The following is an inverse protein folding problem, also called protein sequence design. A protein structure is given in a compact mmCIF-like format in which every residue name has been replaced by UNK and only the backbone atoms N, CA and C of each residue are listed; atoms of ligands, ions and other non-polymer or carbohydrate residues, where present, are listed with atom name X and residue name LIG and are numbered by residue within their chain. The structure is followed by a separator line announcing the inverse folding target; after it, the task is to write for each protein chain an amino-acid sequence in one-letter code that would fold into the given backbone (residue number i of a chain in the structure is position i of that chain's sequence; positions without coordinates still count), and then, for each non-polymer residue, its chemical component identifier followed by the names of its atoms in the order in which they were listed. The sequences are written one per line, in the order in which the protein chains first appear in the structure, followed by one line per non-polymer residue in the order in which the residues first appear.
data_IF_160182709387
#
_entry.id   IF_160182709387
#
_cell.length_a   1.000
_cell.length_b   1.000
_cell.length_c   1.000
_cell.angle_alpha   90.00
_cell.angle_beta   90.00
_cell.angle_gamma   90.00
#
_symmetry.space_group_name_H-M   'P 1'
#
loop_
_entity.id
_entity.type
_entity.pdbx_description
1 polymer ?
#
# COMPACT_ATOMS: atom_id res chain seq x y z
N UNK A 1 -1.72 17.48 -17.22
CA UNK A 1 -1.31 16.65 -17.05
C UNK A 1 -1.57 15.36 -15.91
N UNK A 2 -2.94 16.24 -15.11
CA UNK A 2 -3.33 15.60 -14.04
C UNK A 2 -4.72 14.34 -14.96
N UNK A 3 -4.82 14.65 -15.96
CA UNK A 3 -5.93 13.47 -16.57
C UNK A 3 -4.65 12.34 -17.47
N UNK A 4 -4.07 12.27 -17.34
CA UNK A 4 -3.05 11.62 -18.55
C UNK A 4 -2.63 9.98 -17.13
N UNK A 5 -1.96 10.94 -15.67
CA UNK A 5 -0.98 9.60 -15.06
C UNK A 5 -2.46 9.22 -14.42
N UNK A 6 -2.24 7.36 -14.38
CA UNK A 6 -3.40 7.13 -13.89
C UNK A 6 -2.55 6.71 -12.11
N UNK A 7 -1.17 5.64 -12.12
CA UNK A 7 -0.65 5.49 -10.75
C UNK A 7 0.73 5.64 -11.32
N UNK A 8 1.55 5.21 -10.42
CA UNK A 8 2.65 5.52 -10.12
C UNK A 8 3.39 5.17 -9.23
N UNK A 9 4.19 3.98 -9.18
CA UNK A 9 4.87 3.78 -7.60
C UNK A 9 6.85 4.18 -7.32
N UNK A 10 6.94 3.88 -6.89
CA UNK A 10 8.68 4.18 -6.90
C UNK A 10 9.28 3.31 -5.48
N UNK A 11 10.13 2.74 -6.03
CA UNK A 11 10.94 1.91 -5.44
C UNK A 11 12.56 2.23 -5.28
N UNK A 12 12.76 2.06 -3.98
CA UNK A 12 14.38 1.85 -3.89
C UNK A 12 15.47 0.51 -4.41
N UNK A 13 16.05 1.03 -5.24
CA UNK A 13 16.82 0.03 -5.67
C UNK A 13 18.36 0.02 -4.99
N UNK A 14 18.79 -0.72 -4.66
CA UNK A 14 20.00 -1.29 -4.20
C UNK A 14 21.22 -2.33 -4.74
N UNK A 15 22.18 -1.85 -4.71
CA UNK A 15 23.26 -3.13 -5.26
C UNK A 15 23.32 -3.93 -4.43
N UNK A 16 23.11 -5.50 -5.48
CA UNK A 16 23.57 -6.74 -4.36
C UNK A 16 24.86 -7.23 -4.02
N UNK A 17 25.41 -8.13 -3.94
CA UNK A 17 26.45 -8.59 -3.65
C UNK A 17 27.76 -8.93 -5.34
N UNK A 18 26.76 -8.96 -6.42
CA UNK A 18 27.23 -9.46 -7.59
C UNK A 18 27.16 -7.77 -8.24
N UNK A 19 26.98 -6.48 -7.71
CA UNK A 19 26.97 -5.62 -8.14
C UNK A 19 25.94 -5.07 -9.10
N UNK A 20 24.36 -5.97 -9.31
CA UNK A 20 23.58 -5.53 -9.84
C UNK A 20 22.12 -4.41 -8.87
N UNK A 21 21.79 -3.96 -10.09
CA UNK A 21 20.54 -3.36 -9.14
C UNK A 21 19.31 -4.03 -8.76
N UNK A 22 19.02 -4.26 -7.93
CA UNK A 22 17.92 -4.96 -7.91
C UNK A 22 16.71 -4.44 -6.62
N UNK A 23 15.43 -4.61 -6.46
CA UNK A 23 14.56 -4.13 -5.78
C UNK A 23 14.53 -4.03 -4.42
N UNK A 24 14.50 -3.30 -3.52
CA UNK A 24 14.35 -3.03 -2.50
C UNK A 24 12.86 -2.97 -1.62
N UNK A 25 12.69 -1.64 -0.78
CA UNK A 25 11.62 -1.50 -0.16
C UNK A 25 11.17 -0.59 -1.23
N UNK A 26 9.74 -0.36 -0.93
CA UNK A 26 8.55 0.45 -2.02
C UNK A 26 8.75 1.67 -0.94
N UNK A 27 9.30 2.73 -1.85
CA UNK A 27 9.43 4.37 -1.18
C UNK A 27 7.59 4.98 -1.05
N UNK A 28 6.88 4.93 -2.40
CA UNK A 28 5.44 5.18 -2.31
C UNK A 28 4.84 5.10 -3.45
N UNK A 29 3.60 5.17 -3.23
CA UNK A 29 2.75 4.92 -4.64
C UNK A 29 1.92 6.48 -4.74
N UNK A 30 1.57 7.03 -6.10
CA UNK A 30 0.34 7.77 -6.29
C UNK A 30 -0.34 6.93 -7.24
N UNK A 31 -2.07 6.78 -6.78
CA UNK A 31 -2.48 6.53 -7.54
C UNK A 31 -4.09 7.73 -7.68
N UNK A 32 -4.82 7.72 -8.66
CA UNK A 32 -5.82 8.64 -8.74
C UNK A 32 -6.91 8.61 -7.64
N UNK A 33 -6.79 10.17 -7.11
CA UNK A 33 -7.50 10.17 -6.06
C UNK A 33 -6.64 9.90 -4.29
N UNK A 34 -5.47 9.73 -4.78
CA UNK A 34 -4.94 9.55 -3.23
C UNK A 34 -3.84 10.80 -3.19
N UNK A 35 -3.44 11.64 -2.30
CA UNK A 35 -3.25 12.65 -2.04
C UNK A 35 -1.71 12.54 -0.97
N UNK A 36 -1.51 11.27 -0.51
CA UNK A 36 -0.48 10.95 -0.03
C UNK A 36 -0.30 10.28 0.56
N UNK A 37 0.95 9.53 1.85
CA UNK A 37 1.14 8.96 2.72
C UNK A 37 2.03 10.01 3.46
N UNK A 38 0.96 9.74 4.74
CA UNK A 38 1.78 10.49 5.88
C UNK A 38 2.07 8.75 6.97
N UNK A 39 3.47 8.66 7.32
CA UNK A 39 4.07 7.93 8.42
C UNK A 39 3.43 8.49 9.85
N UNK A 40 3.09 7.69 10.62
CA UNK A 40 2.14 8.75 12.04
C UNK A 40 3.39 8.66 13.13
N UNK A 41 3.70 8.94 13.66
CA UNK A 41 4.21 9.78 14.71
C UNK A 41 5.37 8.53 15.37
N UNK A 42 6.43 8.37 15.60
CA UNK A 42 7.55 7.50 16.13
C UNK A 42 7.32 6.27 15.03
N UNK A 43 7.14 6.16 13.84
CA UNK A 43 7.36 5.55 13.00
C UNK A 43 8.11 5.87 11.74
N UNK A 44 8.83 5.31 10.98
CA UNK A 44 9.52 5.76 9.95
C UNK A 44 9.60 4.69 8.50
N UNK A 45 9.63 5.13 7.60
CA UNK A 45 9.98 4.01 6.75
C UNK A 45 11.79 4.22 6.37
N UNK A 46 12.82 3.51 6.32
CA UNK A 46 13.89 3.35 6.08
C UNK A 46 14.20 3.18 4.58
N UNK A 47 15.27 4.72 4.08
CA UNK A 47 15.67 4.73 3.15
C UNK A 47 17.03 4.16 2.74
N UNK A 48 17.33 3.28 1.76
CA UNK A 48 18.30 2.75 2.07
C UNK A 48 19.85 3.47 1.49
N UNK A 49 20.88 3.31 2.22
CA UNK A 49 22.08 4.18 2.10
C UNK A 49 22.73 4.06 0.52
N UNK A 50 22.98 4.58 -0.29
CA UNK A 50 23.44 4.41 -1.65
C UNK A 50 22.38 4.01 -2.88
N UNK A 51 21.21 3.96 -2.34
CA UNK A 51 19.56 3.49 -2.84
C UNK A 51 19.78 4.58 -4.66
N UNK A 52 18.87 4.04 -5.30
CA UNK A 52 18.32 4.73 -6.28
C UNK A 52 17.17 4.84 -6.19
N UNK A 53 16.11 5.31 -6.90
CA UNK A 53 14.78 5.83 -6.53
C UNK A 53 14.60 4.97 -8.00
N UNK A 54 13.55 4.19 -8.34
CA UNK A 54 13.32 3.63 -9.69
C UNK A 54 11.59 3.95 -9.44
N UNK A 55 11.00 4.46 -11.09
CA UNK A 55 9.63 4.71 -11.19
C UNK A 55 8.79 4.06 -12.10
N UNK A 56 7.90 3.25 -11.75
CA UNK A 56 6.98 2.48 -12.58
C UNK A 56 5.85 3.93 -12.96
N UNK A 57 5.58 4.43 -13.75
CA UNK A 57 4.60 5.14 -14.02
C UNK A 57 3.59 4.65 -15.30
N UNK A 58 2.09 4.75 -14.58
CA UNK A 58 1.49 3.90 -16.00
C UNK A 58 0.48 5.26 -16.16
N UNK A 59 0.34 5.31 -17.65
CA UNK A 59 -0.68 6.38 -18.15
C UNK A 59 -1.41 5.99 -18.85
N UNK A 60 -2.79 6.52 -18.94
CA UNK A 60 -3.93 6.10 -19.77
C UNK A 60 -3.94 7.18 -20.84
N UNK A 61 -4.23 6.68 -21.41
CA UNK A 61 -4.01 7.63 -22.89
C UNK A 61 -5.67 8.09 -23.00
N UNK A 62 -5.78 9.55 -23.46
CA UNK A 62 -7.30 10.07 -23.62
C UNK A 62 -7.07 10.66 -24.89
N UNK A 63 -5.93 10.17 -25.66
CA UNK A 63 -6.14 10.77 -27.10
C UNK A 63 -5.86 12.08 -27.52
N UNK A 64 -5.00 12.54 -26.52
CA UNK A 64 -4.58 14.20 -26.65
C UNK A 64 -2.94 13.88 -26.16
N UNK A 65 -2.21 14.27 -26.90
CA UNK A 65 -0.50 14.23 -26.61
C UNK A 65 -0.26 15.01 -25.99
N UNK A 66 0.29 14.63 -24.42
CA UNK A 66 0.81 14.99 -23.16
C UNK A 66 2.39 15.02 -23.86
N UNK A 67 2.92 16.83 -23.78
CA UNK A 67 4.31 17.19 -23.84
C UNK A 67 4.66 17.14 -22.15
N UNK A 68 5.77 17.19 -21.67
CA UNK A 68 6.71 17.55 -20.94
C UNK A 68 5.55 16.89 -19.46
N UNK A 69 5.46 16.25 -19.53
CA UNK A 69 5.23 15.09 -18.39
C UNK A 69 6.30 15.35 -17.20
N UNK A 70 5.77 16.01 -16.00
CA UNK A 70 7.28 15.64 -15.03
C UNK A 70 6.61 15.22 -13.51
N UNK A 71 7.03 13.96 -12.99
CA UNK A 71 6.55 13.43 -11.85
C UNK A 71 7.20 13.82 -10.83
N UNK A 72 6.70 14.38 -9.48
CA UNK A 72 8.14 15.16 -8.24
C UNK A 72 7.04 14.54 -7.18
N UNK A 73 8.25 13.93 -6.31
CA UNK A 73 8.01 13.04 -4.80
C UNK A 73 8.61 14.40 -3.98
N UNK A 74 7.82 14.54 -2.82
CA UNK A 74 7.85 15.00 -1.73
C UNK A 74 8.35 14.16 -0.82
N UNK A 75 9.27 14.55 -0.05
CA UNK A 75 9.98 13.65 1.07
C UNK A 75 10.12 14.08 2.33
N UNK A 76 9.69 13.92 3.34
CA UNK A 76 10.26 14.30 4.55
C UNK A 76 10.74 13.35 5.95
N UNK A 77 11.82 13.94 6.27
CA UNK A 77 12.66 12.93 6.48
C UNK A 77 13.21 13.56 7.95
N UNK A 78 13.40 12.70 9.27
CA UNK A 78 13.98 13.41 10.14
C UNK A 78 15.73 13.60 10.25
N UNK A 79 15.69 14.32 10.78
CA UNK A 79 17.31 14.93 10.73
C UNK A 79 17.41 14.40 12.20
N UNK A 80 19.21 14.81 12.88
CA UNK A 80 19.99 14.84 13.12
C UNK A 80 19.03 16.10 14.57
N UNK A 81 18.23 16.87 14.37
CA UNK A 81 18.17 18.17 15.53
C UNK A 81 16.24 17.51 15.61
N UNK A 82 15.69 17.27 14.93
CA UNK A 82 14.55 16.60 15.13
C UNK A 82 14.88 15.10 16.45
N UNK A 83 15.64 14.97 16.88
CA UNK A 83 15.81 13.98 18.33
C UNK A 83 14.88 12.80 17.77
N UNK A 84 15.24 12.11 16.95
CA UNK A 84 14.42 11.54 16.43
C UNK A 84 15.47 9.58 16.56
N UNK A 85 15.08 8.75 17.30
CA UNK A 85 16.29 7.63 18.18
C UNK A 85 15.30 6.34 16.90
N UNK A 86 16.04 6.16 15.68
CA UNK A 86 15.60 5.50 15.13
C UNK A 86 15.55 3.73 15.86
N UNK A 87 16.51 3.62 16.97
CA UNK A 87 16.16 2.12 18.14
C UNK A 87 14.97 2.32 18.38
N UNK A 88 14.41 3.43 19.07
CA UNK A 88 12.75 3.71 19.54
C UNK A 88 11.95 3.28 18.22
N UNK A 89 12.33 3.78 17.10
CA UNK A 89 10.88 3.86 16.03
C UNK A 89 10.96 2.26 16.10
N UNK A 90 9.14 2.45 15.22
CA UNK A 90 8.84 1.73 14.76
C UNK A 90 8.56 1.21 12.94
N UNK A 91 9.26 0.49 12.48
CA UNK A 91 9.60 0.45 11.07
C UNK A 91 8.22 0.35 10.48
N UNK A 92 7.57 1.67 9.64
CA UNK A 92 6.71 1.04 8.82
C UNK A 92 7.23 0.95 7.54
N UNK A 93 6.74 -0.28 6.87
CA UNK A 93 6.42 -1.06 5.78
C UNK A 93 5.41 -0.78 4.66
N UNK A 94 5.50 -0.02 3.56
CA UNK A 94 4.74 -0.17 2.45
C UNK A 94 4.32 -1.59 1.44
N UNK A 95 3.40 -2.27 2.03
CA UNK A 95 2.93 -3.58 1.34
C UNK A 95 2.06 -4.19 0.31
N UNK A 96 1.95 -4.22 -1.07
CA UNK A 96 0.85 -4.75 -1.40
C UNK A 96 0.47 -6.46 -1.00
N UNK A 97 -0.78 -6.19 -0.99
CA UNK A 97 -1.52 -8.31 -0.57
C UNK A 97 -2.56 -8.25 -1.51
N UNK A 98 -2.21 -9.10 -2.69
CA UNK A 98 -2.81 -10.05 -3.58
C UNK A 98 -3.67 -10.65 -2.81
N UNK A 99 -5.42 -10.74 -3.57
CA UNK A 99 -6.39 -11.85 -3.09
C UNK A 99 -5.90 -12.86 -4.32
N UNK A 100 -6.56 -13.91 -3.70
CA UNK A 100 -6.17 -15.01 -4.78
C UNK A 100 -4.69 -15.69 -5.11
N UNK A 101 -3.59 -15.14 -4.25
CA UNK A 101 -2.33 -15.23 -5.23
C UNK A 101 -1.95 -14.22 -6.49
N UNK A 102 -2.81 -13.30 -7.29
CA UNK A 102 -3.02 -13.02 -8.02
C UNK A 102 -3.56 -13.23 -9.66
N UNK A 103 -4.50 -14.62 -9.08
CA UNK A 103 -4.91 -15.43 -10.34
C UNK A 103 -6.30 -14.45 -11.18
N UNK A 104 -6.38 -14.86 -12.37
CA UNK A 104 -7.42 -14.19 -13.48
C UNK A 104 -8.80 -14.26 -12.86
N UNK A 105 -9.40 -13.30 -12.80
CA UNK A 105 -10.53 -13.44 -11.85
C UNK A 105 -11.67 -13.60 -13.05
N UNK A 106 -11.99 -14.63 -13.15
CA UNK A 106 -13.38 -14.58 -14.28
C UNK A 106 -14.75 -14.21 -13.40
N UNK A 107 -15.24 -13.33 -13.95
CA UNK A 107 -16.65 -12.81 -13.47
C UNK A 107 -17.54 -13.39 -14.35
N UNK A 108 -18.32 -14.14 -14.45
CA UNK A 108 -19.65 -14.50 -15.24
C UNK A 108 -20.55 -13.39 -15.50
N UNK A 109 -21.04 -13.56 -16.56
CA UNK A 109 -21.88 -12.18 -17.35
C UNK A 109 -23.25 -12.42 -16.61
N UNK A 110 -23.31 -10.78 -15.72
CA UNK A 110 -24.70 -10.31 -15.04
C UNK A 110 -24.57 -11.49 -13.77
N UNK A 111 -23.12 -11.69 -13.66
CA UNK A 111 -22.87 -12.90 -12.36
C UNK A 111 -22.17 -11.70 -11.43
N UNK A 112 -22.04 -12.07 -10.49
CA UNK A 112 -20.68 -11.47 -9.23
C UNK A 112 -20.12 -12.65 -8.43
N UNK A 113 -18.25 -11.92 -8.74
CA UNK A 113 -17.72 -13.23 -8.35
C UNK A 113 -17.44 -12.57 -6.78
N UNK A 114 -17.07 -12.67 -5.52
CA UNK A 114 -16.35 -12.64 -4.35
C UNK A 114 -15.06 -13.71 -4.38
N UNK A 115 -13.95 -12.85 -3.46
CA UNK A 115 -12.78 -13.92 -3.52
C UNK A 115 -12.35 -13.45 -2.15
N UNK A 116 -11.07 -14.32 -1.76
CA UNK A 116 -10.39 -13.83 -0.50
C UNK A 116 -8.95 -13.70 -0.45
N UNK A 117 -8.18 -13.31 0.19
CA UNK A 117 -7.15 -13.06 0.15
C UNK A 117 -6.23 -13.35 1.67
N UNK A 118 -5.36 -13.90 1.89
CA UNK A 118 -5.19 -14.67 3.32
C UNK A 118 -3.52 -14.34 3.70
N UNK A 119 -3.21 -13.34 5.15
CA UNK A 119 -1.74 -13.41 4.86
C UNK A 119 -1.67 -13.33 6.91
N UNK A 120 -0.99 -14.31 7.06
CA UNK A 120 -0.56 -14.02 8.34
C UNK A 120 0.52 -13.90 8.66
N UNK A 121 1.15 -13.40 9.88
CA UNK A 121 1.87 -12.53 10.48
C UNK A 121 2.91 -13.36 11.51
N UNK A 122 3.91 -13.59 11.98
CA UNK A 122 5.11 -14.27 12.68
C UNK A 122 4.77 -13.25 13.97
N UNK A 123 5.12 -12.25 13.66
CA UNK A 123 5.19 -10.98 14.64
C UNK A 123 3.84 -10.40 14.52
N UNK A 124 3.82 -9.66 15.75
CA UNK A 124 2.41 -8.17 15.82
C UNK A 124 2.92 -7.33 14.78
N UNK A 125 1.75 -7.09 14.24
CA UNK A 125 1.84 -5.77 13.28
C UNK A 125 0.22 -4.94 13.48
N UNK A 126 0.63 -3.39 13.47
CA UNK A 126 -0.12 -2.56 13.49
C UNK A 126 -0.22 -1.71 12.16
N UNK A 127 -1.68 -2.12 11.84
CA UNK A 127 -2.54 -1.50 10.76
C UNK A 127 -2.35 -0.11 10.85
N UNK A 128 -1.43 0.81 10.28
CA UNK A 128 -1.44 2.36 9.93
C UNK A 128 -2.38 3.04 8.97
N UNK A 129 -2.44 2.35 7.75
CA UNK A 129 -3.78 2.22 6.99
C UNK A 129 -3.74 1.06 6.33
N UNK A 130 -4.57 1.37 5.51
CA UNK A 130 -5.00 0.55 4.02
C UNK A 130 -5.65 1.14 2.88
N UNK A 131 -4.97 0.51 1.42
CA UNK A 131 -5.87 1.17 0.21
C UNK A 131 -6.36 -0.06 -0.64
N UNK A 132 -7.83 0.06 -0.35
CA UNK A 132 -8.17 -0.78 -0.88
C UNK A 132 -8.08 -0.52 -2.62
N UNK A 133 -7.69 -1.53 -3.67
CA UNK A 133 -8.02 -1.37 -4.90
C UNK A 133 -8.16 -2.22 -5.89
N UNK A 134 -9.14 -2.32 -6.58
CA UNK A 134 -9.80 -2.81 -7.80
C UNK A 134 -9.76 -2.16 -9.17
N UNK A 135 -9.79 -2.54 -9.95
CA UNK A 135 -10.63 -2.11 -11.21
C UNK A 135 -11.64 -2.05 -11.34
N UNK A 136 -12.13 -1.75 -12.65
CA UNK A 136 -13.54 -0.62 -12.95
C UNK A 136 -14.81 -2.19 -12.73
N UNK A 137 -14.79 -3.51 -12.47
CA UNK A 137 -16.17 -4.39 -12.25
C UNK A 137 -15.70 -4.64 -10.56
N UNK A 138 -14.83 -3.73 -9.62
CA UNK A 138 -14.87 -3.71 -8.17
C UNK A 138 -15.99 -3.03 -7.46
N UNK A 139 -16.29 -3.71 -6.47
CA UNK A 139 -17.86 -3.26 -6.04
C UNK A 139 -17.84 -2.73 -4.89
N UNK A 140 -16.42 -3.61 -3.85
CA UNK A 140 -16.68 -3.43 -2.34
C UNK A 140 -15.45 -4.58 -1.64
N UNK A 141 -15.08 -3.89 -0.77
CA UNK A 141 -13.40 -4.54 -0.48
C UNK A 141 -13.30 -4.08 1.31
N UNK A 142 -13.10 -5.66 1.95
CA UNK A 142 -13.28 -5.47 3.50
C UNK A 142 -11.83 -6.09 3.95
N UNK A 143 -11.07 -5.42 4.72
CA UNK A 143 -10.20 -6.08 5.89
C UNK A 143 -10.83 -6.61 7.06
N UNK A 144 -10.23 -7.52 7.61
CA UNK A 144 -10.50 -8.46 8.41
C UNK A 144 -9.76 -8.97 8.78
N UNK A 145 -9.53 -9.04 10.66
CA UNK A 145 -8.70 -10.08 10.79
C UNK A 145 -9.06 -11.49 11.88
N UNK A 146 -8.86 -12.86 11.76
CA UNK A 146 -9.13 -13.88 12.43
C UNK A 146 -7.51 -14.28 13.38
N UNK A 147 -7.84 -14.27 14.38
CA UNK A 147 -7.01 -14.63 15.75
C UNK A 147 -7.22 -15.94 16.22
N UNK A 148 -6.59 -17.12 15.61
CA UNK A 148 -6.37 -18.48 15.94
C UNK A 148 -6.59 -18.29 17.72
N UNK A 149 -6.06 -18.10 18.17
CA UNK A 149 -6.35 -18.31 19.71
C UNK A 149 -7.62 -17.72 20.23
N UNK A 150 -8.39 -17.20 20.14
CA UNK A 150 -9.77 -16.71 20.42
C UNK A 150 -10.63 -16.99 19.93
N UNK A 151 -10.31 -17.69 18.46
CA UNK A 151 -11.53 -17.96 17.36
C UNK A 151 -12.48 -16.70 16.96
N UNK A 152 -12.26 -15.46 17.24
CA UNK A 152 -12.74 -14.44 16.89
C UNK A 152 -11.78 -13.58 15.50
N UNK A 153 -13.18 -13.30 14.17
CA UNK A 153 -12.95 -12.83 13.33
C UNK A 153 -13.43 -11.15 13.67
N UNK A 154 -12.78 -10.43 13.05
CA UNK A 154 -13.01 -8.70 13.16
C UNK A 154 -12.67 -8.13 12.49
N UNK A 155 -13.50 -7.44 12.07
CA UNK A 155 -13.79 -5.87 10.80
C UNK A 155 -12.83 -4.71 11.29
N UNK A 156 -11.48 -5.11 10.27
CA UNK A 156 -11.22 -4.11 10.75
C UNK A 156 -11.42 -2.70 9.78
N UNK A 157 -11.45 -3.19 8.24
CA UNK A 157 -12.18 -1.62 7.56
C UNK A 157 -12.76 -2.17 6.57
N UNK A 158 -13.87 -1.30 5.70
CA UNK A 158 -14.73 -1.47 4.87
C UNK A 158 -14.30 -0.34 3.96
N UNK A 159 -14.39 -0.85 2.16
CA UNK A 159 -15.05 0.26 1.34
C UNK A 159 -16.13 -0.27 0.53
N UNK A 160 -17.12 0.22 0.16
CA UNK A 160 -18.27 -0.04 -0.37
C UNK A 160 -18.34 0.70 -1.39
N UNK A 161 -19.10 0.35 -2.28
CA UNK A 161 -19.67 1.20 -3.67
C UNK A 161 -18.27 1.77 -4.06
N UNK A 162 -17.37 1.08 -4.12
CA UNK A 162 -15.74 1.61 -4.78
C UNK A 162 -16.30 2.03 -6.12
N UNK A 163 -15.63 2.82 -6.54
CA UNK A 163 -15.09 3.59 -7.77
C UNK A 163 -13.39 3.35 -8.56
N UNK A 164 -13.17 3.38 -9.74
CA UNK A 164 -11.38 3.32 -10.49
C UNK A 164 -11.31 4.66 -9.80
N UNK A 165 -11.99 5.79 -10.00
CA UNK A 165 -11.33 7.61 -9.47
C UNK A 165 -11.32 7.33 -8.15
N UNK A 166 -11.04 6.42 -7.05
CA UNK A 166 -11.23 6.61 -5.76
C UNK A 166 -10.56 5.89 -4.61
N UNK A 167 -9.27 6.06 -5.37
CA UNK A 167 -8.27 5.10 -5.07
C UNK A 167 -7.59 5.65 -3.52
N UNK A 168 -8.64 5.79 -2.29
CA UNK A 168 -8.29 6.16 -1.53
C UNK A 168 -7.66 6.12 -0.37
N UNK A 169 -6.20 6.05 0.02
CA UNK A 169 -5.69 5.43 2.00
C UNK A 169 -6.43 5.49 2.67
N UNK A 170 -7.47 4.59 3.60
CA UNK A 170 -7.68 4.82 4.94
C UNK A 170 -6.84 4.88 5.61
N UNK A 171 -6.34 6.01 6.69
CA UNK A 171 -5.44 5.98 7.65
C UNK A 171 -6.34 5.81 8.91
N UNK A 172 -6.17 5.01 9.83
CA UNK A 172 -6.18 5.16 11.02
C UNK A 172 -6.29 6.11 11.88
N UNK A 173 -6.67 7.01 12.85
CA UNK A 173 -6.30 8.16 13.95
C UNK A 173 -5.20 7.45 14.76
N UNK A 174 -4.37 8.43 15.52
CA UNK A 174 -3.10 7.97 16.32
C UNK A 174 -3.79 7.33 17.05
N UNK A 175 -3.62 6.33 17.74
CA UNK A 175 -3.86 5.30 18.72
C UNK A 175 -5.01 4.40 18.55
N UNK A 176 -5.33 4.77 17.36
CA UNK A 176 -6.41 3.69 16.85
C UNK A 176 -6.13 2.51 15.75
N UNK A 177 -4.87 2.41 15.50
CA UNK A 177 -4.45 1.95 14.35
C UNK A 177 -4.80 0.05 15.17
N UNK A 178 -5.45 -0.71 14.77
CA UNK A 178 -5.62 -1.88 15.04
C UNK A 178 -4.17 -2.64 14.74
N UNK A 179 -4.20 -3.42 16.13
CA UNK A 179 -2.82 -4.42 16.43
C UNK A 179 -3.47 -6.05 16.09
N UNK A 180 -2.71 -6.64 14.90
CA UNK A 180 -2.88 -7.87 14.46
C UNK A 180 -1.98 -8.62 14.98
N UNK A 181 -2.12 -9.38 16.08
CA UNK A 181 -0.89 -10.23 17.14
C UNK A 181 -0.40 -11.42 16.11
N UNK A 182 1.04 -11.67 16.22
CA UNK A 182 1.68 -12.65 16.13
C UNK A 182 0.48 -14.05 15.85
N UNK A 183 0.74 -14.57 14.79
CA UNK A 183 -0.10 -15.99 14.24
C UNK A 183 -1.71 -15.92 13.92
N UNK A 184 -1.88 -14.71 13.61
CA UNK A 184 -3.14 -14.03 13.07
C UNK A 184 -3.46 -14.11 11.85
N UNK A 185 -3.86 -14.17 10.91
CA UNK A 185 -4.63 -13.88 9.53
C UNK A 185 -5.19 -12.89 9.39
N UNK A 186 -4.81 -12.01 8.66
CA UNK A 186 -5.62 -10.97 7.68
C UNK A 186 -6.30 -11.21 6.60
N UNK A 187 -7.73 -11.06 6.20
CA UNK A 187 -8.33 -11.64 5.53
C UNK A 187 -8.74 -10.40 4.47
N UNK A 188 -8.20 -10.51 3.47
CA UNK A 188 -8.99 -9.32 2.33
C UNK A 188 -10.34 -10.13 1.48
N UNK A 189 -11.22 -9.69 1.53
CA UNK A 189 -12.46 -9.52 1.02
C UNK A 189 -12.54 -9.20 -0.20
#
# INVERSE_FOLDING_TARGET
AQGATHHANSHFKILDEEGEWVDSDRLSEFAFGKLGEKVPQGACRRAPANSKVEWEIHYYPDGNAVANDQVAVGIWYYDEEDGFNEEEAYRQDLRAYRLDGGGDYMIPPHGTLMTQGFHSFDHPVRVDSWQPHMHLRGVAMALEMFNPETGRREMLSQASNWTAGWNHSHMYEDGYQPLIPAGATMIIT
#
